data_IF_581666714088
#
_entry.id   IF_581666714088
#
_cell.length_a   1.000
_cell.length_b   1.000
_cell.length_c   1.000
_cell.angle_alpha   90.00
_cell.angle_beta   90.00
_cell.angle_gamma   90.00
#
_symmetry.space_group_name_H-M   'P 1'
#
loop_
_entity.id
_entity.type
_entity.pdbx_description
1 polymer ?
#
# COMPACT_ATOMS: atom_id res chain seq x y z
N UNK A 1 -17.90 21.55 -41.97
CA UNK A 1 -16.62 21.69 -41.63
C UNK A 1 -16.03 22.73 -41.34
N UNK A 2 -16.09 23.65 -41.83
CA UNK A 2 -15.13 24.81 -41.44
C UNK A 2 -15.68 25.42 -40.07
N UNK A 3 -16.70 25.42 -39.43
CA UNK A 3 -17.31 25.69 -37.81
C UNK A 3 -16.98 24.90 -37.09
N UNK A 4 -16.93 23.76 -37.61
CA UNK A 4 -16.91 22.50 -36.49
C UNK A 4 -14.84 22.34 -36.48
N UNK A 5 -14.24 22.58 -37.02
CA UNK A 5 -13.09 22.65 -36.83
C UNK A 5 -12.58 24.24 -36.09
N UNK A 6 -13.14 25.21 -35.93
CA UNK A 6 -13.13 26.08 -35.50
C UNK A 6 -13.36 26.33 -33.91
N UNK A 7 -14.49 25.28 -33.75
CA UNK A 7 -15.13 25.02 -32.15
C UNK A 7 -13.89 23.87 -31.95
N UNK A 8 -13.61 23.15 -32.31
CA UNK A 8 -12.01 22.28 -32.07
C UNK A 8 -10.89 23.25 -31.52
N UNK A 9 -11.05 24.00 -32.40
CA UNK A 9 -9.78 24.77 -32.02
C UNK A 9 -9.92 25.67 -31.05
N UNK A 10 -10.86 26.25 -30.83
CA UNK A 10 -11.31 27.19 -29.72
C UNK A 10 -11.53 26.59 -28.47
N UNK A 11 -12.05 25.22 -28.22
CA UNK A 11 -11.98 24.28 -27.59
C UNK A 11 -10.68 23.85 -26.67
N UNK A 12 -9.45 23.73 -27.95
CA UNK A 12 -8.21 23.61 -27.95
C UNK A 12 -7.64 24.64 -26.83
N UNK A 13 -7.40 25.91 -27.25
CA UNK A 13 -7.02 27.07 -26.75
C UNK A 13 -7.80 26.98 -25.63
N UNK A 14 -8.97 27.22 -25.62
CA UNK A 14 -9.35 27.57 -24.04
C UNK A 14 -8.89 26.22 -22.47
N UNK A 15 -8.90 25.19 -23.56
CA UNK A 15 -8.35 23.91 -22.06
C UNK A 15 -6.70 24.58 -22.23
N UNK A 16 -6.12 24.58 -23.26
CA UNK A 16 -4.29 25.18 -23.16
C UNK A 16 -4.67 26.25 -22.38
N UNK A 17 -5.49 27.64 -22.05
CA UNK A 17 -5.36 28.38 -21.43
C UNK A 17 -5.81 28.38 -20.26
N UNK A 18 -6.38 27.43 -19.76
CA UNK A 18 -6.39 26.66 -17.98
C UNK A 18 -5.89 26.00 -18.01
N UNK A 19 -5.02 25.41 -18.78
CA UNK A 19 -3.82 24.48 -18.26
C UNK A 19 -2.69 25.18 -18.19
N UNK A 20 -2.06 26.22 -18.86
CA UNK A 20 -1.08 27.28 -18.85
C UNK A 20 -1.69 27.78 -17.57
N UNK A 21 -2.90 28.60 -16.82
CA UNK A 21 -2.61 29.10 -15.62
C UNK A 21 -2.68 28.12 -14.33
N UNK A 22 -2.99 26.90 -14.48
CA UNK A 22 -2.92 25.77 -13.75
C UNK A 22 -1.52 25.34 -13.37
N UNK A 23 -0.49 25.33 -14.09
CA UNK A 23 0.71 24.81 -14.62
C UNK A 23 1.18 26.11 -13.72
N UNK A 24 1.24 27.42 -14.68
CA UNK A 24 1.64 28.30 -13.75
C UNK A 24 1.82 28.51 -11.96
N UNK A 25 0.62 28.45 -11.52
CA UNK A 25 0.43 28.11 -10.30
C UNK A 25 1.89 27.45 -9.27
N UNK A 26 2.38 26.54 -9.97
CA UNK A 26 2.91 25.75 -9.65
C UNK A 26 4.08 26.02 -10.21
N UNK A 27 4.41 26.71 -10.84
CA UNK A 27 6.12 27.01 -11.47
C UNK A 27 6.19 25.97 -12.58
N UNK A 28 5.60 25.79 -13.22
CA UNK A 28 5.27 24.86 -14.65
C UNK A 28 4.73 24.92 -15.68
N UNK A 29 4.81 26.22 -16.35
CA UNK A 29 4.11 27.39 -17.27
C UNK A 29 4.51 26.08 -19.00
N UNK A 30 6.06 26.12 -18.69
CA UNK A 30 6.18 25.59 -19.49
C UNK A 30 5.72 24.48 -20.28
N UNK A 31 5.34 23.14 -19.29
CA UNK A 31 4.15 21.73 -19.93
C UNK A 31 3.98 22.04 -20.67
N UNK A 32 2.51 23.70 -20.41
CA UNK A 32 1.54 23.74 -21.20
C UNK A 32 2.09 24.05 -22.80
N UNK A 33 3.16 24.42 -22.81
CA UNK A 33 3.77 24.81 -23.94
C UNK A 33 4.02 23.73 -24.96
N UNK A 34 4.76 23.13 -24.20
CA UNK A 34 5.05 21.44 -24.82
C UNK A 34 4.01 20.89 -25.09
N UNK A 35 2.80 20.81 -23.71
CA UNK A 35 1.55 19.71 -24.55
C UNK A 35 1.01 20.34 -25.66
N UNK A 36 0.69 21.50 -26.25
CA UNK A 36 -0.35 22.24 -26.99
C UNK A 36 -0.25 21.74 -28.14
N UNK A 37 0.68 21.25 -28.76
CA UNK A 37 0.25 19.93 -30.08
C UNK A 37 -0.14 19.12 -29.79
N UNK A 38 -0.26 18.19 -29.13
CA UNK A 38 -0.85 16.74 -28.45
C UNK A 38 -2.26 17.64 -27.88
N UNK A 39 -2.40 18.20 -27.49
CA UNK A 39 -3.55 19.03 -26.88
C UNK A 39 -4.77 19.09 -28.43
N UNK A 40 -3.92 19.93 -29.45
CA UNK A 40 -4.82 20.35 -30.35
C UNK A 40 -5.15 19.11 -31.73
N UNK A 41 -4.06 18.08 -31.85
CA UNK A 41 -4.45 16.42 -32.34
C UNK A 41 -5.02 16.25 -31.66
N UNK A 42 -5.24 15.93 -30.34
CA UNK A 42 -6.43 15.25 -29.95
C UNK A 42 -7.64 15.93 -30.00
N UNK A 43 -7.82 17.06 -30.08
CA UNK A 43 -8.78 17.90 -30.09
C UNK A 43 -9.60 17.75 -31.92
N UNK A 44 -8.80 17.41 -32.58
CA UNK A 44 -9.03 17.15 -34.18
C UNK A 44 -9.28 15.85 -34.32
N UNK A 45 -8.90 14.82 -33.54
CA UNK A 45 -9.04 13.29 -33.61
C UNK A 45 -10.62 13.32 -33.00
N UNK A 46 -10.78 13.87 -31.77
CA UNK A 46 -11.97 13.27 -31.20
C UNK A 46 -12.93 13.68 -31.79
N UNK A 47 -12.69 14.80 -32.60
CA UNK A 47 -13.93 15.99 -33.47
C UNK A 47 -14.01 14.95 -34.64
N UNK A 48 -12.93 14.05 -35.10
CA UNK A 48 -13.16 13.42 -36.63
C UNK A 48 -14.03 12.08 -36.00
N UNK A 49 -13.69 11.67 -35.26
CA UNK A 49 -14.22 10.38 -34.28
C UNK A 49 -15.98 10.65 -34.38
N UNK A 50 -16.26 11.74 -33.66
CA UNK A 50 -17.49 12.24 -33.39
C UNK A 50 -18.43 12.37 -35.06
N UNK A 51 -17.29 13.03 -35.88
CA UNK A 51 -18.75 13.30 -36.98
C UNK A 51 -18.69 12.00 -37.84
N UNK A 52 -17.26 10.91 -37.78
CA UNK A 52 -18.11 9.90 -38.25
C UNK A 52 -18.87 9.32 -37.71
N UNK A 53 -19.17 8.92 -35.78
CA UNK A 53 -20.17 8.33 -35.66
C UNK A 53 -21.55 8.99 -35.98
N UNK A 54 -21.77 10.34 -36.02
CA UNK A 54 -23.01 11.00 -36.49
C UNK A 54 -23.12 10.18 -37.79
N UNK A 55 -22.28 10.32 -38.77
CA UNK A 55 -22.15 10.14 -40.37
C UNK A 55 -22.57 8.76 -39.98
N UNK A 56 -22.47 7.60 -39.41
CA UNK A 56 -22.89 6.14 -39.54
C UNK A 56 -24.29 6.02 -38.95
N UNK A 57 -24.81 6.70 -37.68
CA UNK A 57 -26.00 7.26 -37.34
C UNK A 57 -26.72 7.74 -38.29
N UNK A 58 -26.31 8.84 -39.19
CA UNK A 58 -27.21 9.07 -39.58
C UNK A 58 -27.40 8.67 -41.32
N UNK A 59 -26.95 7.28 -41.29
CA UNK A 59 -27.10 6.79 -42.78
C UNK A 59 -27.74 5.55 -42.27
N UNK A 60 -27.37 5.65 -41.10
CA UNK A 60 -28.21 3.82 -40.49
C UNK A 60 -29.91 4.37 -40.37
N UNK A 61 -30.19 5.52 -40.08
CA UNK A 61 -31.49 6.68 -39.69
C UNK A 61 -32.15 6.42 -41.13
N UNK A 62 -31.30 6.90 -41.75
CA UNK A 62 -31.45 7.26 -43.73
C UNK A 62 -31.77 5.60 -43.91
N UNK A 63 -31.69 4.73 -43.77
CA UNK A 63 -32.02 3.62 -43.94
C UNK A 63 -31.01 3.12 -45.44
N UNK A 64 -29.80 4.02 -45.68
CA UNK A 64 -28.83 3.92 -46.68
C UNK A 64 -27.63 2.47 -46.27
N UNK A 65 -27.62 2.17 -44.97
CA UNK A 65 -26.85 1.17 -44.72
C UNK A 65 -27.88 0.07 -43.72
N UNK A 66 -27.08 -1.03 -43.86
CA UNK A 66 -27.96 -2.08 -42.93
C UNK A 66 -27.65 -2.04 -41.00
N UNK A 67 -28.76 -2.23 -40.13
CA UNK A 67 -28.45 -1.53 -38.84
C UNK A 67 -26.94 -2.20 -38.24
N UNK A 68 -26.62 -3.54 -39.08
CA UNK A 68 -25.86 -4.93 -38.60
C UNK A 68 -24.72 -3.45 -38.72
N UNK A 69 -24.24 -3.85 -40.07
CA UNK A 69 -23.09 -3.13 -40.77
C UNK A 69 -22.81 -2.09 -40.13
N UNK A 70 -23.86 -0.92 -39.86
CA UNK A 70 -23.60 -0.02 -38.78
C UNK A 70 -23.06 0.01 -37.25
N UNK A 71 -23.73 -1.18 -36.71
CA UNK A 71 -23.02 -1.58 -35.68
C UNK A 71 -21.47 -1.82 -35.42
N UNK A 72 -21.25 -2.78 -36.83
CA UNK A 72 -19.77 -3.34 -36.88
C UNK A 72 -18.86 -1.98 -37.12
N UNK A 73 -19.45 -0.99 -38.29
CA UNK A 73 -18.78 0.43 -38.27
C UNK A 73 -18.31 1.27 -37.10
N UNK A 74 -19.80 1.23 -36.31
CA UNK A 74 -18.96 2.06 -35.01
C UNK A 74 -18.51 0.91 -34.04
N UNK A 75 -18.31 -0.29 -33.70
CA UNK A 75 -17.24 -0.77 -32.93
C UNK A 75 -16.09 -0.67 -33.28
N UNK A 76 -16.12 -0.99 -34.60
CA UNK A 76 -14.32 -0.17 -35.32
C UNK A 76 -14.27 0.74 -35.26
N UNK A 77 -14.77 2.13 -35.08
CA UNK A 77 -14.65 3.71 -34.97
C UNK A 77 -14.39 3.61 -33.25
N UNK A 78 -14.91 3.14 -32.86
CA UNK A 78 -14.48 3.04 -31.13
C UNK A 78 -13.26 2.41 -30.84
N UNK A 79 -13.28 1.41 -31.60
CA UNK A 79 -12.13 0.22 -30.94
C UNK A 79 -10.86 1.15 -31.60
N UNK A 80 -10.79 1.77 -32.75
CA UNK A 80 -9.27 2.25 -33.79
C UNK A 80 -9.29 3.82 -32.65
N UNK A 81 -10.22 4.37 -32.36
CA UNK A 81 -10.17 5.78 -31.50
C UNK A 81 -9.39 5.50 -30.38
N UNK A 82 -9.94 4.32 -29.46
CA UNK A 82 -9.41 4.24 -28.17
C UNK A 82 -8.10 3.67 -28.56
N UNK A 83 -7.75 2.34 -29.25
CA UNK A 83 -6.15 2.16 -29.70
C UNK A 83 -5.19 2.67 -29.68
N UNK A 84 -5.92 3.88 -30.73
CA UNK A 84 -4.82 5.40 -31.18
C UNK A 84 -4.46 6.17 -30.20
N UNK A 85 -5.14 6.17 -28.73
CA UNK A 85 -4.63 6.64 -27.62
C UNK A 85 -4.00 5.68 -26.57
N UNK A 86 -4.45 4.34 -26.49
CA UNK A 86 -3.97 3.24 -25.62
C UNK A 86 -2.35 2.85 -26.41
N UNK A 87 -2.04 2.76 -27.61
CA UNK A 87 -0.79 2.68 -27.79
C UNK A 87 0.37 3.42 -27.60
N UNK A 88 0.00 4.37 -26.87
CA UNK A 88 0.84 5.69 -26.53
C UNK A 88 1.47 5.15 -24.86
N UNK A 89 0.36 4.67 -24.61
CA UNK A 89 0.62 4.44 -23.24
C UNK A 89 1.28 2.81 -22.83
N UNK A 90 1.46 2.09 -24.14
CA UNK A 90 1.88 0.92 -23.65
C UNK A 90 3.45 0.92 -23.70
N UNK A 91 3.73 0.63 -22.11
CA UNK A 91 4.98 0.15 -21.89
C UNK A 91 5.24 -1.47 -21.85
N UNK A 92 6.22 -1.80 -21.96
CA UNK A 92 6.40 -3.18 -21.80
C UNK A 92 8.01 -3.44 -20.79
N UNK A 93 7.42 -3.77 -19.64
CA UNK A 93 8.81 -4.12 -18.58
C UNK A 93 9.04 -5.67 -18.56
N UNK A 94 10.66 -5.92 -18.60
CA UNK A 94 10.87 -7.08 -18.48
C UNK A 94 10.10 -8.45 -17.90
N UNK A 95 9.97 -9.19 -18.01
CA UNK A 95 8.90 -10.21 -17.73
C UNK A 95 9.02 -10.17 -15.63
N UNK A 96 7.98 -10.82 -15.28
CA UNK A 96 8.06 -10.34 -13.88
C UNK A 96 8.95 -11.31 -12.68
N UNK A 97 9.30 -12.48 -13.50
CA UNK A 97 10.47 -13.31 -13.17
C UNK A 97 12.04 -13.08 -13.25
N UNK A 98 12.39 -12.18 -14.08
CA UNK A 98 13.44 -11.50 -13.97
C UNK A 98 13.55 -9.83 -12.97
N UNK A 99 12.82 -8.73 -13.16
CA UNK A 99 12.24 -7.68 -12.76
C UNK A 99 12.61 -7.77 -11.06
N UNK A 100 11.90 -8.86 -10.64
CA UNK A 100 11.46 -9.38 -8.97
C UNK A 100 12.65 -10.88 -9.18
N UNK A 101 13.82 -11.01 -9.79
CA UNK A 101 14.34 -12.24 -9.07
C UNK A 101 14.80 -12.50 -7.85
N UNK A 102 14.74 -12.73 -6.86
CA UNK A 102 16.18 -12.58 -5.58
C UNK A 102 17.27 -12.64 -6.26
N UNK A 103 17.84 -11.91 -5.15
CA UNK A 103 19.46 -12.23 -5.21
C UNK A 103 20.16 -12.20 -3.75
N UNK A 104 21.35 -12.57 -3.63
CA UNK A 104 22.32 -12.81 -2.57
C UNK A 104 21.58 -12.10 -0.82
N UNK A 105 21.07 -10.90 -0.78
CA UNK A 105 20.58 -9.94 0.09
C UNK A 105 19.40 -10.42 0.03
N UNK A 106 18.10 -10.64 -0.87
CA UNK A 106 16.93 -10.86 -0.63
C UNK A 106 16.89 -12.73 0.10
N UNK A 107 17.77 -13.79 -0.50
CA UNK A 107 17.87 -14.77 0.58
C UNK A 107 18.29 -14.69 1.73
N UNK A 108 19.85 -13.75 2.13
CA UNK A 108 19.88 -13.72 3.12
C UNK A 108 18.65 -13.31 4.32
N UNK A 109 18.32 -12.23 3.71
CA UNK A 109 16.93 -11.73 4.64
C UNK A 109 16.03 -13.03 4.98
N UNK A 110 15.60 -13.58 3.86
CA UNK A 110 14.53 -14.58 3.84
C UNK A 110 14.82 -15.86 4.69
N UNK A 111 16.14 -15.97 5.36
CA UNK A 111 16.76 -17.18 6.02
C UNK A 111 16.94 -16.62 7.50
N UNK A 112 15.69 -15.48 7.82
CA UNK A 112 15.49 -14.98 9.13
C UNK A 112 14.50 -15.89 9.98
N UNK A 113 14.82 -16.34 11.14
CA UNK A 113 14.11 -16.86 12.15
C UNK A 113 12.55 -16.27 12.61
N UNK A 114 13.23 -15.22 12.98
CA UNK A 114 11.92 -14.28 12.88
C UNK A 114 11.53 -13.21 12.35
N UNK A 115 10.17 -12.74 12.16
CA UNK A 115 9.62 -11.56 11.16
C UNK A 115 10.31 -10.37 11.33
N UNK A 116 11.60 -9.86 10.62
CA UNK A 116 11.49 -8.27 10.71
C UNK A 116 11.07 -7.26 9.42
N UNK A 117 11.08 -6.17 9.42
CA UNK A 117 10.72 -5.34 8.39
C UNK A 117 12.34 -4.65 7.96
N UNK A 118 12.28 -4.91 6.61
CA UNK A 118 13.03 -3.64 5.68
C UNK A 118 12.54 -2.45 5.44
N UNK A 119 14.08 -1.53 5.36
CA UNK A 119 13.60 0.01 5.21
C UNK A 119 14.49 -0.38 3.75
N UNK A 120 14.05 0.08 2.64
CA UNK A 120 14.76 0.21 1.81
C UNK A 120 14.60 1.24 0.76
N UNK A 121 15.74 2.54 1.16
CA UNK A 121 15.68 3.78 0.65
C UNK A 121 16.92 4.00 -0.37
N UNK A 122 16.83 4.53 -1.34
CA UNK A 122 17.93 4.82 -2.24
C UNK A 122 18.04 6.55 -1.71
N UNK A 123 19.90 6.60 -1.81
CA UNK A 123 20.11 7.74 -1.27
C UNK A 123 21.36 8.38 -2.73
N UNK A 124 21.10 9.41 -2.54
CA UNK A 124 21.43 10.42 -3.26
C UNK A 124 20.83 10.76 -4.64
N UNK A 125 21.71 11.83 -5.50
CA UNK A 125 21.21 12.07 -7.25
C UNK A 125 21.07 10.96 -8.17
N UNK A 126 21.95 9.79 -7.98
CA UNK A 126 21.73 8.33 -9.18
C UNK A 126 21.03 7.58 -8.29
N UNK A 127 20.01 7.76 -7.87
CA UNK A 127 19.03 6.83 -7.31
C UNK A 127 17.83 6.36 -8.51
N UNK A 128 18.02 5.36 -8.78
CA UNK A 128 16.92 4.91 -9.66
C UNK A 128 15.58 5.01 -9.51
N UNK A 129 14.91 5.86 -9.92
CA UNK A 129 12.98 5.39 -9.59
C UNK A 129 12.42 5.06 -9.84
N UNK A 130 12.86 3.99 -10.99
CA UNK A 130 12.35 2.59 -11.60
C UNK A 130 13.02 1.21 -10.69
N UNK A 131 13.64 1.17 -9.70
CA UNK A 131 14.23 0.11 -8.96
C UNK A 131 13.29 -0.75 -8.92
N UNK A 132 12.75 -1.60 -8.55
CA UNK A 132 11.89 -2.61 -7.96
C UNK A 132 12.26 -2.53 -6.51
N UNK A 133 13.22 -3.10 -5.73
CA UNK A 133 13.69 -2.57 -4.44
C UNK A 133 13.50 -1.43 -3.77
N UNK A 134 13.87 -0.17 -4.57
CA UNK A 134 13.38 0.71 -4.05
C UNK A 134 11.96 1.41 -3.98
N UNK A 135 11.51 0.53 -5.54
CA UNK A 135 10.34 1.22 -5.90
C UNK A 135 9.09 1.02 -4.56
N UNK A 136 9.48 0.46 -3.15
CA UNK A 136 8.13 0.36 -2.49
C UNK A 136 7.76 -0.82 -2.14
N UNK A 137 7.20 -1.05 -3.39
CA UNK A 137 6.37 -2.96 -3.56
C UNK A 137 7.39 -4.11 -4.02
N UNK A 138 8.77 -3.44 -4.05
CA UNK A 138 9.51 -4.74 -5.34
C UNK A 138 9.82 -5.76 -3.88
N UNK A 139 9.74 -5.64 -2.61
CA UNK A 139 10.09 -6.41 -1.40
C UNK A 139 9.01 -7.39 -1.59
N UNK A 140 7.67 -7.34 -1.70
CA UNK A 140 6.66 -8.07 -1.88
C UNK A 140 6.63 -9.01 -2.74
N UNK A 141 6.85 -9.46 -3.95
CA UNK A 141 6.72 -10.60 -4.30
C UNK A 141 7.75 -11.89 -3.70
N UNK A 142 8.86 -11.42 -3.16
CA UNK A 142 9.57 -12.18 -2.38
C UNK A 142 9.99 -12.54 -1.12
N UNK A 143 8.05 -12.20 -0.60
CA UNK A 143 7.64 -11.94 0.52
C UNK A 143 8.36 -11.53 1.98
N UNK A 144 9.05 -10.58 1.55
CA UNK A 144 9.75 -9.57 2.21
C UNK A 144 9.39 -8.88 3.11
N UNK A 145 9.26 -8.39 4.04
CA UNK A 145 8.46 -7.30 4.86
C UNK A 145 9.35 -6.01 4.79
N UNK A 146 8.29 -4.88 4.20
CA UNK A 146 8.80 -3.57 3.86
C UNK A 146 8.22 -2.42 4.79
N UNK A 147 9.03 -1.56 5.29
CA UNK A 147 8.54 -0.73 6.15
C UNK A 147 7.62 0.33 4.95
N UNK A 148 8.17 0.39 3.95
CA UNK A 148 7.28 1.29 2.84
C UNK A 148 6.63 0.57 2.08
N UNK A 149 5.76 1.43 1.24
CA UNK A 149 4.57 -0.21 -0.21
C UNK A 149 3.99 1.28 -0.34
N UNK A 150 3.47 1.17 -1.51
CA UNK A 150 2.16 2.35 -2.11
C UNK A 150 1.09 1.38 -2.50
N UNK A 151 0.27 1.94 -2.14
CA UNK A 151 -0.96 1.58 -2.44
C UNK A 151 -2.43 2.45 -2.42
N UNK A 152 -3.28 2.49 -3.00
CA UNK A 152 -4.28 3.68 -3.15
C UNK A 152 -4.68 3.16 -1.70
N UNK A 153 -4.76 2.10 -0.97
CA UNK A 153 -5.41 2.24 0.74
C UNK A 153 -4.69 2.56 1.51
N UNK A 154 -3.53 3.59 1.93
CA UNK A 154 -2.91 3.76 2.86
C UNK A 154 -3.49 4.48 4.39
N UNK A 155 -3.03 3.66 5.12
CA UNK A 155 -3.42 3.86 6.68
C UNK A 155 -2.52 5.33 7.07
N UNK A 156 -3.98 5.90 7.35
CA UNK A 156 -3.54 7.46 7.36
C UNK A 156 -2.57 7.54 8.52
N UNK A 157 -3.00 7.28 9.55
CA UNK A 157 -1.92 6.99 10.96
C UNK A 157 -0.80 6.76 10.59
N UNK A 158 -0.51 5.48 9.86
CA UNK A 158 0.98 4.97 9.13
C UNK A 158 1.50 5.94 8.39
N UNK A 159 1.14 6.82 7.66
CA UNK A 159 1.40 8.17 7.03
C UNK A 159 1.74 8.94 8.07
N UNK A 160 1.18 9.55 8.81
CA UNK A 160 1.21 10.41 9.67
C UNK A 160 2.23 9.84 11.08
N UNK A 161 2.81 8.58 11.32
CA UNK A 161 3.98 8.55 12.06
C UNK A 161 4.80 8.30 11.42
N UNK A 162 4.90 7.90 9.70
CA UNK A 162 6.10 8.36 9.19
C UNK A 162 6.17 9.51 8.26
N UNK A 163 5.39 10.64 8.95
CA UNK A 163 5.57 12.25 8.13
C UNK A 163 5.48 11.90 6.90
N UNK A 164 4.38 11.49 6.41
CA UNK A 164 4.91 10.93 4.85
C UNK A 164 4.82 12.49 3.74
N UNK A 165 3.68 13.20 4.36
CA UNK A 165 3.36 14.48 3.48
C UNK A 165 4.31 15.92 3.63
N UNK A 166 5.72 15.21 4.62
CA UNK A 166 6.88 16.09 4.38
C UNK A 166 7.89 15.80 4.25
N UNK A 167 7.57 14.18 2.96
CA UNK A 167 8.77 13.50 2.97
C UNK A 167 9.37 12.42 3.53
N UNK A 168 8.24 11.81 4.16
CA UNK A 168 8.98 11.06 5.79
C UNK A 168 9.63 11.27 6.58
N UNK A 169 9.84 12.80 6.78
CA UNK A 169 10.77 12.88 7.51
C UNK A 169 11.07 12.32 9.08
N UNK A 170 10.14 11.34 9.71
CA UNK A 170 10.34 10.44 10.85
C UNK A 170 11.45 9.24 10.39
N UNK A 171 11.12 8.93 9.19
CA UNK A 171 11.64 7.61 8.10
C UNK A 171 13.17 7.00 9.19
N UNK A 172 14.10 8.36 9.25
CA UNK A 172 15.21 8.30 9.89
C UNK A 172 15.25 8.18 11.61
N UNK A 173 14.45 8.55 12.03
CA UNK A 173 13.79 8.32 13.91
C UNK A 173 13.87 6.64 14.36
N UNK A 174 15.50 6.82 15.09
CA UNK A 174 15.57 5.59 15.86
C UNK A 174 14.29 4.72 16.56
N UNK A 175 13.30 5.92 17.35
CA UNK A 175 11.44 4.97 17.82
C UNK A 175 10.91 4.78 16.21
N UNK A 176 11.16 5.07 15.69
CA UNK A 176 10.07 4.35 14.39
C UNK A 176 10.80 2.96 14.10
N UNK A 177 12.16 3.34 13.91
CA UNK A 177 12.64 1.61 13.96
C UNK A 177 12.42 0.85 14.90
N UNK A 178 12.46 1.32 15.76
CA UNK A 178 11.39 0.14 17.11
C UNK A 178 10.19 -0.43 17.07
N UNK A 179 9.40 0.54 17.13
CA UNK A 179 7.95 0.42 16.97
C UNK A 179 7.74 -0.39 15.71
N UNK A 180 8.76 0.13 14.74
CA UNK A 180 8.00 -1.07 12.94
C UNK A 180 8.83 -1.86 12.94
N UNK A 181 9.65 -2.50 13.96
CA UNK A 181 10.70 -3.80 14.40
C UNK A 181 11.30 -3.80 12.65
N UNK A 182 12.57 -2.98 12.78
CA UNK A 182 13.28 -2.61 11.47
C UNK A 182 14.33 -3.18 11.69
N UNK A 183 14.57 -4.46 11.18
CA UNK A 183 16.32 -4.78 11.83
C UNK A 183 17.19 -4.19 10.13
N UNK A 184 16.62 -4.14 9.16
CA UNK A 184 17.33 -4.11 7.67
C UNK A 184 17.36 -2.91 7.26
N UNK A 185 18.61 -2.41 6.67
CA UNK A 185 18.30 -1.18 5.64
C UNK A 185 19.17 -1.57 4.81
N UNK A 186 18.46 -1.36 3.60
CA UNK A 186 19.35 -1.53 1.60
C UNK A 186 19.23 -0.37 0.97
N UNK A 187 19.85 0.09 0.56
CA UNK A 187 20.56 1.30 0.45
C UNK A 187 21.38 1.10 -1.21
N UNK A 188 21.82 2.24 -1.92
CA UNK A 188 22.35 2.14 -3.24
C UNK A 188 23.89 2.86 -2.78
N UNK A 189 24.28 3.10 -1.56
CA UNK A 189 25.50 4.16 -1.19
C UNK A 189 26.13 3.07 -0.13
N UNK A 190 27.98 3.18 0.26
CA UNK A 190 28.45 2.99 0.95
C UNK A 190 29.28 4.11 1.17
N UNK A 191 29.82 4.60 2.58
CA UNK A 191 29.09 4.15 3.60
C UNK A 191 27.72 4.10 3.99
N UNK A 192 27.45 3.41 4.88
CA UNK A 192 25.71 3.91 5.37
C UNK A 192 26.10 5.26 5.99
N UNK A 193 24.54 6.13 5.54
CA UNK A 193 24.34 6.88 6.22
C UNK A 193 23.70 6.75 7.71
N UNK A 194 23.43 5.67 7.98
CA UNK A 194 22.94 5.73 9.19
C UNK A 194 23.95 5.05 10.15
N UNK A 195 24.62 5.81 11.12
CA UNK A 195 25.78 6.10 12.32
C UNK A 195 25.11 4.84 12.88
N UNK A 196 26.38 3.54 13.20
CA UNK A 196 26.21 2.58 14.11
C UNK A 196 25.58 1.55 12.86
N UNK A 197 24.96 1.90 11.58
CA UNK A 197 24.68 0.77 10.67
C UNK A 197 26.01 -0.51 10.90
N UNK A 198 25.55 -1.43 10.39
CA UNK A 198 26.96 -2.85 10.35
C UNK A 198 26.60 -2.92 8.69
N UNK A 199 27.53 -3.02 7.89
CA UNK A 199 27.29 -4.11 6.58
C UNK A 199 27.43 -4.68 6.85
N UNK A 200 26.01 -5.77 6.30
CA UNK A 200 25.98 -7.19 6.08
C UNK A 200 26.69 -8.18 5.01
N UNK A 201 26.22 -7.02 3.38
CA UNK A 201 26.38 -8.10 2.24
C UNK A 201 26.46 -6.72 1.57
N UNK A 202 27.39 -6.39 0.42
CA UNK A 202 27.10 -5.59 -1.08
C UNK A 202 28.54 -4.98 -1.44
N UNK A 203 28.32 -4.71 -2.73
CA UNK A 203 27.59 -4.47 -3.71
C UNK A 203 27.04 -5.37 -4.35
N UNK A 204 25.52 -5.75 -4.56
CA UNK A 204 24.80 -7.01 -4.95
C UNK A 204 24.30 -6.11 -6.55
N UNK A 205 24.18 -6.10 -7.42
CA UNK A 205 23.89 -5.65 -8.53
C UNK A 205 22.32 -6.57 -8.78
N UNK A 206 21.51 -5.51 -8.56
CA UNK A 206 19.83 -6.40 -8.67
C UNK A 206 19.72 -6.82 -9.90
N UNK A 207 18.32 -7.01 -10.72
CA UNK A 207 17.70 -6.84 -11.89
C UNK A 207 17.58 -5.49 -12.10
N UNK A 208 17.61 -4.20 -11.67
CA UNK A 208 17.67 -2.91 -12.61
C UNK A 208 18.86 -2.43 -12.85
N UNK A 209 19.97 -3.13 -12.13
CA UNK A 209 21.41 -2.71 -12.44
C UNK A 209 22.06 -1.80 -11.25
N UNK A 210 21.19 -1.41 -10.49
CA UNK A 210 21.92 -0.85 -9.07
C UNK A 210 22.76 -1.30 -8.22
N UNK A 211 23.34 -0.90 -7.44
CA UNK A 211 24.13 -1.80 -6.59
C UNK A 211 23.65 -1.90 -5.76
N UNK A 212 23.09 -2.76 -4.92
CA UNK A 212 22.65 -2.80 -3.24
C UNK A 212 23.50 -3.13 -1.95
N UNK A 213 23.29 -2.61 -0.97
CA UNK A 213 24.30 -3.11 -0.30
C UNK A 213 23.16 -2.95 1.08
N UNK A 214 23.09 -4.12 1.69
CA UNK A 214 22.36 -4.46 2.89
C UNK A 214 23.14 -3.97 4.27
N UNK A 215 22.66 -3.70 5.07
CA UNK A 215 22.98 -3.15 6.38
C UNK A 215 22.04 -3.32 7.53
N UNK A 216 22.60 -3.89 8.74
CA UNK A 216 21.82 -4.42 10.33
C UNK A 216 22.07 -3.13 10.90
N UNK A 217 20.45 -2.57 11.24
CA UNK A 217 21.11 -0.92 11.95
C UNK A 217 21.08 -1.79 13.55
N UNK A 218 21.03 -0.13 14.58
CA UNK A 218 21.91 -1.03 15.76
C UNK A 218 20.46 -1.06 16.97
N UNK A 219 20.63 -1.98 17.55
CA UNK A 219 19.65 -2.23 18.29
C UNK A 219 17.98 -2.71 18.00
N UNK A 220 18.26 -3.42 16.92
CA UNK A 220 16.97 -4.23 16.49
C UNK A 220 15.95 -4.70 17.27
N UNK A 221 14.35 -4.53 17.66
CA UNK A 221 13.78 -4.25 18.30
C UNK A 221 12.87 -6.16 17.64
N UNK A 222 12.17 -6.65 18.97
CA UNK A 222 12.18 -8.60 18.37
C UNK A 222 10.39 -7.57 18.05
N UNK A 223 9.67 -8.29 17.49
CA UNK A 223 8.44 -8.23 16.30
C UNK A 223 7.31 -7.90 17.72
N UNK A 224 7.32 -8.41 18.79
CA UNK A 224 6.31 -8.05 20.10
C UNK A 224 7.29 -8.11 21.37
N UNK A 225 6.38 -7.05 22.58
CA UNK A 225 7.44 -7.10 23.88
C UNK A 225 6.43 -6.78 24.73
N UNK A 226 6.55 -7.28 25.74
CA UNK A 226 6.01 -6.81 26.67
C UNK A 226 6.23 -5.71 27.81
N UNK A 227 4.99 -4.82 27.61
CA UNK A 227 4.99 -4.04 28.43
C UNK A 227 4.58 -3.93 30.26
N UNK A 228 4.95 -3.15 31.13
CA UNK A 228 4.65 -3.44 32.35
C UNK A 228 3.24 -3.09 32.77
N UNK A 229 3.15 -1.54 32.08
CA UNK A 229 1.90 -0.97 32.45
C UNK A 229 0.89 -0.33 30.83
N UNK A 230 0.01 -0.33 31.24
CA UNK A 230 -0.86 0.39 30.20
C UNK A 230 -0.96 1.97 30.59
N UNK A 231 -1.08 2.68 29.47
CA UNK A 231 -1.53 3.99 29.67
C UNK A 231 -2.51 4.49 28.32
N UNK A 232 -3.67 5.15 29.00
CA UNK A 232 -4.37 5.94 28.42
C UNK A 232 -4.29 7.08 27.67
N UNK A 233 -4.10 7.66 26.22
CA UNK A 233 -4.33 9.17 25.85
C UNK A 233 -4.65 9.45 24.76
N UNK A 234 -4.73 10.34 24.48
CA UNK A 234 -5.64 11.02 22.88
C UNK A 234 -4.25 10.92 21.92
N UNK A 235 -4.96 10.60 20.63
CA UNK A 235 -4.09 9.92 19.36
C UNK A 235 -2.71 11.08 19.99
N UNK A 236 -2.25 12.48 19.89
CA UNK A 236 -2.04 13.14 19.56
C UNK A 236 -0.85 13.54 20.55
N UNK A 237 -1.44 13.18 21.96
CA UNK A 237 -0.01 12.61 23.18
C UNK A 237 0.44 11.13 22.80
N UNK A 238 -0.20 10.47 22.22
CA UNK A 238 0.58 9.23 22.22
C UNK A 238 1.45 9.09 21.52
N UNK A 239 1.38 9.62 19.71
CA UNK A 239 2.34 10.08 18.86
C UNK A 239 3.29 10.97 19.23
N UNK A 240 3.06 12.30 20.11
CA UNK A 240 4.52 13.04 20.54
C UNK A 240 5.23 11.90 21.54
N UNK A 241 4.90 11.25 22.23
CA UNK A 241 5.46 10.65 23.13
C UNK A 241 6.21 9.61 22.74
N UNK A 242 5.63 8.63 21.45
CA UNK A 242 6.19 7.40 20.96
C UNK A 242 7.79 7.84 20.37
N UNK A 243 7.57 9.22 19.93
CA UNK A 243 8.35 9.92 18.92
C UNK A 243 9.39 10.66 19.41
N UNK A 244 9.32 10.61 21.16
CA UNK A 244 10.48 11.16 21.49
C UNK A 244 11.54 9.87 22.09
N UNK A 245 12.84 10.49 21.70
CA UNK A 245 14.01 9.70 22.11
C UNK A 245 14.19 8.81 23.60
N UNK A 246 13.44 9.80 24.51
CA UNK A 246 13.50 9.52 25.98
C UNK A 246 12.38 8.59 26.75
N UNK A 247 11.30 8.47 25.42
CA UNK A 247 10.30 7.74 26.02
C UNK A 247 10.81 6.15 25.41
N UNK A 248 10.94 4.97 26.71
CA UNK A 248 11.07 3.61 26.10
C UNK A 248 9.87 2.96 25.81
N UNK A 249 9.42 2.18 24.84
CA UNK A 249 8.09 1.91 24.96
C UNK A 249 7.78 0.10 25.21
N UNK A 250 9.09 -0.12 25.73
CA UNK A 250 9.45 -1.65 26.83
C UNK A 250 9.13 -0.90 28.35
N UNK A 251 8.95 0.16 28.55
CA UNK A 251 8.16 0.50 29.95
C UNK A 251 6.71 0.64 29.90
N UNK A 252 5.72 1.16 29.20
CA UNK A 252 4.10 1.27 29.32
C UNK A 252 3.92 1.37 27.23
N UNK A 253 2.47 0.52 27.16
CA UNK A 253 1.92 0.63 26.03
C UNK A 253 0.85 1.87 26.17
N UNK A 254 1.05 2.30 25.40
CA UNK A 254 0.33 3.98 25.16
C UNK A 254 -1.23 3.30 24.04
N UNK A 255 -2.21 3.31 24.83
CA UNK A 255 -3.13 2.48 24.30
C UNK A 255 -4.00 4.28 23.77
N UNK A 256 -5.17 3.87 22.69
CA UNK A 256 -5.64 5.20 22.32
C UNK A 256 -7.05 5.60 23.52
N UNK A 257 -7.63 6.68 24.15
CA UNK A 257 -8.77 6.59 24.96
C UNK A 257 -9.77 5.54 24.96
N UNK A 258 -10.18 5.48 23.52
CA UNK A 258 -11.27 4.38 22.98
C UNK A 258 -11.28 2.60 23.37
N UNK A 259 -9.66 2.37 23.48
CA UNK A 259 -9.11 1.13 23.57
C UNK A 259 -9.76 0.68 24.71
N UNK A 260 -10.25 -0.75 24.76
CA UNK A 260 -11.38 -1.21 25.86
C UNK A 260 -10.30 -1.96 26.97
N UNK A 261 -9.47 -1.16 27.32
CA UNK A 261 -8.24 -2.13 28.41
C UNK A 261 -8.46 -1.02 29.13
N UNK A 262 -8.27 -1.51 30.71
CA UNK A 262 -7.77 -0.94 31.68
C UNK A 262 -6.24 -0.06 32.06
N UNK A 263 -6.65 1.13 31.29
CA UNK A 263 -5.22 2.09 32.11
C UNK A 263 -5.30 2.34 33.41
N UNK A 264 -3.42 3.05 33.54
CA UNK A 264 -3.42 3.38 35.03
C UNK A 264 -2.78 4.60 35.07
N UNK A 265 -3.14 5.35 35.51
CA UNK A 265 -2.33 6.97 35.80
C UNK A 265 -0.50 6.46 36.50
N UNK A 266 0.49 6.98 35.30
CA UNK A 266 1.54 6.78 36.20
C UNK A 266 2.48 7.48 36.71
N UNK A 267 2.71 8.28 37.39
CA UNK A 267 3.75 9.04 37.99
C UNK A 267 5.36 8.68 37.86
N UNK A 268 5.55 7.64 37.75
CA UNK A 268 6.97 6.97 36.98
C UNK A 268 6.82 6.41 35.96
N UNK A 269 7.56 6.00 35.36
CA UNK A 269 7.60 4.56 34.25
C UNK A 269 8.17 3.59 35.09
N UNK A 270 7.59 2.67 35.08
CA UNK A 270 8.01 1.40 35.60
C UNK A 270 9.64 0.87 34.80
N UNK A 271 10.57 -0.32 35.24
CA UNK A 271 11.28 -0.97 34.68
C UNK A 271 10.58 -1.87 33.49
N UNK A 272 11.43 -2.31 32.82
CA UNK A 272 11.17 -3.28 31.65
C UNK A 272 11.08 -4.91 32.67
N UNK A 273 10.40 -5.42 32.02
CA UNK A 273 9.93 -6.91 32.53
C UNK A 273 11.30 -7.79 32.38
N UNK A 274 11.89 -7.61 31.00
CA UNK A 274 13.08 -8.46 30.50
C UNK A 274 12.05 -9.72 30.25
N UNK A 275 11.34 -9.72 30.03
CA UNK A 275 10.02 -11.12 29.22
C UNK A 275 10.10 -11.13 27.90
N UNK A 276 11.09 -12.33 27.15
CA UNK A 276 11.02 -11.83 25.38
C UNK A 276 10.35 -12.50 24.81
N UNK A 277 9.52 -12.53 23.82
CA UNK A 277 8.30 -12.74 23.21
C UNK A 277 9.11 -13.34 21.53
N UNK A 278 8.28 -14.75 21.71
CA UNK A 278 9.29 -15.23 19.71
C UNK A 278 7.64 -15.43 19.13
N UNK A 279 7.74 -15.28 17.80
CA UNK A 279 6.34 -15.83 17.02
C UNK A 279 6.64 -17.24 16.58
N UNK A 280 5.71 -18.25 17.11
CA UNK A 280 5.76 -19.84 17.00
C UNK A 280 4.99 -19.83 15.77
N UNK A 281 4.06 -18.85 15.01
CA UNK A 281 3.59 -18.52 14.30
C UNK A 281 3.41 -17.19 13.09
N UNK A 282 3.37 -17.18 11.97
CA UNK A 282 3.04 -15.26 11.77
C UNK A 282 2.75 -16.14 10.48
N UNK A 283 1.65 -15.61 10.32
CA UNK A 283 0.90 -15.71 8.24
C UNK A 283 0.12 -14.92 8.65
N UNK A 284 0.03 -13.90 7.23
CA UNK A 284 -1.28 -13.00 6.78
C UNK A 284 -2.43 -12.72 7.93
N UNK A 285 -2.90 -12.31 8.95
CA UNK A 285 -3.94 -12.54 9.76
C UNK A 285 -4.28 -13.49 11.18
N UNK A 286 -2.87 -14.07 10.88
CA UNK A 286 -3.16 -15.35 12.16
C UNK A 286 -1.43 -15.39 12.69
N UNK A 287 -1.18 -14.67 13.86
CA UNK A 287 -0.11 -14.73 14.82
C UNK A 287 -0.54 -15.49 16.13
N UNK A 288 0.65 -16.16 16.08
CA UNK A 288 1.17 -17.02 17.82
C UNK A 288 2.17 -15.98 17.82
N UNK A 289 2.49 -16.19 19.22
CA UNK A 289 2.99 -15.45 20.27
C UNK A 289 3.13 -16.33 21.89
N UNK A 290 4.53 -16.37 21.76
CA UNK A 290 5.14 -17.44 23.33
C UNK A 290 6.04 -15.85 24.02
N UNK A 291 5.47 -15.98 25.57
CA UNK A 291 6.13 -15.53 26.20
C UNK A 291 7.41 -16.55 26.96
N UNK A 292 8.53 -15.95 26.93
CA UNK A 292 9.61 -16.68 28.10
C UNK A 292 9.06 -16.67 29.28
N UNK A 293 8.64 -16.14 30.06
CA UNK A 293 7.58 -16.07 31.06
C UNK A 293 6.51 -15.43 31.28
N UNK A 294 5.80 -16.04 32.35
CA UNK A 294 4.13 -15.60 32.89
C UNK A 294 4.24 -14.03 32.76
N UNK A 295 3.19 -13.31 32.19
CA UNK A 295 2.71 -12.34 31.94
C UNK A 295 2.26 -11.60 33.81
N UNK A 296 2.77 -10.64 34.08
CA UNK A 296 2.40 -9.93 35.25
C UNK A 296 0.73 -9.07 35.06
N UNK A 297 0.54 -8.92 36.58
CA UNK A 297 -0.65 -8.35 36.31
C UNK A 297 -0.48 -6.61 35.55
N UNK A 298 -1.49 -6.22 34.70
CA UNK A 298 -1.57 -5.09 34.17
C UNK A 298 -0.39 -4.76 33.30
N UNK A 299 0.06 -5.76 32.96
CA UNK A 299 0.87 -5.47 32.10
C UNK A 299 0.22 -5.79 30.13
N UNK A 300 0.96 -5.36 29.20
CA UNK A 300 0.44 -5.66 27.88
C UNK A 300 1.00 -6.33 26.81
N UNK A 301 0.96 -6.67 25.83
CA UNK A 301 1.42 -6.79 24.86
C UNK A 301 1.23 -6.16 23.55
N UNK A 302 2.74 -5.90 23.22
CA UNK A 302 2.03 -4.60 21.89
C UNK A 302 3.37 -5.97 20.86
N UNK A 303 2.69 -5.61 19.46
CA UNK A 303 3.00 -6.39 18.70
C UNK A 303 3.11 -5.24 17.91
N UNK A 304 4.03 -5.30 16.87
CA UNK A 304 4.79 -4.66 15.69
C UNK A 304 4.22 -5.12 14.56
N UNK A 305 2.80 -4.85 14.89
CA UNK A 305 2.14 -4.94 13.62
C UNK A 305 0.49 -3.78 12.99
N UNK A 306 0.26 -3.27 12.26
CA UNK A 306 -0.87 -2.45 12.34
C UNK A 306 -1.76 -2.67 12.60
N UNK A 307 -2.66 -2.09 14.12
CA UNK A 307 -4.35 -2.56 14.85
C UNK A 307 -5.24 -2.30 13.50
N UNK A 308 -5.93 -2.76 12.85
CA UNK A 308 -7.36 -2.60 12.08
C UNK A 308 -8.62 -3.37 12.87
N UNK A 309 -9.48 -2.81 12.70
CA UNK A 309 -10.92 -3.15 13.27
C UNK A 309 -11.11 -4.74 12.21
N UNK A 310 -11.33 -5.56 13.38
CA UNK A 310 -11.46 -7.11 12.64
C UNK A 310 -10.05 -7.85 13.43
N UNK A 311 -9.24 -7.55 14.08
CA UNK A 311 -7.81 -8.29 14.74
C UNK A 311 -8.89 -8.84 16.24
N UNK A 312 -8.76 -9.63 17.19
CA UNK A 312 -8.84 -10.31 17.76
C UNK A 312 -8.07 -11.25 18.70
N UNK A 313 -8.25 -11.25 19.62
CA UNK A 313 -6.82 -11.82 20.88
C UNK A 313 -7.38 -12.87 21.62
N UNK A 314 -6.87 -13.71 21.87
CA UNK A 314 -7.09 -15.19 23.25
C UNK A 314 -5.50 -14.95 23.50
N UNK A 315 -5.81 -15.15 25.17
CA UNK A 315 -4.43 -15.02 25.72
C UNK A 315 -4.50 -16.64 26.65
N UNK A 316 -3.82 -17.44 26.05
CA UNK A 316 -3.89 -18.71 26.77
C UNK A 316 -5.26 -19.86 25.94
N UNK A 317 -5.66 -19.25 25.23
CA UNK A 317 -7.17 -19.61 24.66
C UNK A 317 -8.15 -19.04 24.85
N UNK A 318 -8.02 -18.15 25.55
CA UNK A 318 -9.34 -16.87 26.62
C UNK A 318 -9.38 -15.92 25.68
N UNK A 319 -10.18 -15.19 25.70
CA UNK A 319 -11.01 -14.08 25.05
C UNK A 319 -9.73 -12.93 25.59
N UNK A 320 -8.55 -11.98 25.08
CA UNK A 320 -8.50 -10.73 25.93
C UNK A 320 -8.59 -9.70 24.92
N UNK A 321 -8.78 -8.75 26.08
CA UNK A 321 -8.85 -7.21 25.63
C UNK A 321 -7.93 -6.76 24.55
N UNK A 322 -8.25 -6.48 23.13
CA UNK A 322 -7.47 -5.64 22.30
C UNK A 322 -7.64 -4.52 21.79
N UNK A 323 -6.82 -3.70 21.34
CA UNK A 323 -7.03 -2.51 21.07
C UNK A 323 -5.35 -1.71 20.20
N UNK A 324 -5.41 -0.50 20.07
CA UNK A 324 -4.34 -0.33 19.32
C UNK A 324 -3.99 0.46 20.44
N UNK A 325 -2.26 0.75 20.51
CA UNK A 325 -1.64 0.74 21.15
C UNK A 325 -0.61 1.42 20.10
N UNK A 326 0.70 2.40 20.82
CA UNK A 326 1.20 3.12 20.09
C UNK A 326 1.02 3.63 19.17
N UNK A 327 0.05 4.12 19.27
CA UNK A 327 -0.25 5.17 18.20
C UNK A 327 -1.28 4.36 16.76
N UNK A 328 -0.09 3.03 16.16
CA UNK A 328 -0.27 2.27 15.15
C UNK A 328 -0.56 0.97 15.33
N UNK A 329 -0.16 0.41 16.47
CA UNK A 329 0.04 -1.17 16.49
C UNK A 329 -0.89 -2.21 17.49
N UNK A 330 -1.06 -3.20 16.95
CA UNK A 330 -1.51 -3.95 17.97
C UNK A 330 -1.06 -4.20 19.73
N UNK A 331 -1.93 -3.44 20.39
CA UNK A 331 -1.59 -4.16 21.82
C UNK A 331 -2.83 -4.92 22.42
N UNK A 332 -2.55 -5.87 23.28
CA UNK A 332 -3.36 -7.13 24.03
C UNK A 332 -3.25 -6.86 25.35
N UNK A 333 -3.81 -6.24 26.57
CA UNK A 333 -3.72 -6.54 27.56
C UNK A 333 -3.72 -7.85 28.08
N UNK A 334 -2.89 -8.11 28.77
CA UNK A 334 -2.47 -9.55 29.46
C UNK A 334 -2.99 -10.19 30.64
N UNK A 335 -3.70 -10.48 30.72
CA UNK A 335 -4.32 -11.58 31.88
C UNK A 335 -2.92 -11.93 32.62
N UNK A 336 -3.17 -12.05 33.86
CA UNK A 336 -2.27 -12.22 34.95
C UNK A 336 -1.37 -13.97 34.28
N UNK A 337 -0.39 -14.30 34.51
CA UNK A 337 0.22 -15.44 34.28
C UNK A 337 0.35 -15.96 32.75
N UNK A 338 -0.64 -14.96 31.65
CA UNK A 338 -0.38 -15.53 30.43
C UNK A 338 0.99 -15.70 30.00
N UNK A 339 1.04 -17.00 28.67
CA UNK A 339 2.25 -17.18 28.79
C UNK A 339 1.96 -17.42 26.54
N UNK A 340 1.08 -17.71 26.24
CA UNK A 340 0.39 -17.52 24.36
C UNK A 340 -0.41 -16.74 24.38
N UNK A 341 -0.31 -15.84 23.00
CA UNK A 341 -1.12 -14.85 22.93
C UNK A 341 -1.71 -15.26 21.51
N UNK A 342 -2.94 -15.75 20.64
CA UNK A 342 -2.62 -16.13 19.55
C UNK A 342 -3.92 -14.71 18.81
N UNK A 343 -3.41 -13.69 17.74
CA UNK A 343 -3.63 -12.87 16.98
C UNK A 343 -4.66 -13.62 16.06
N UNK A 344 -5.76 -13.00 15.43
CA UNK A 344 -6.83 -13.81 14.19
C UNK A 344 -7.36 -11.92 13.59
N UNK A 345 -7.52 -12.19 12.35
CA UNK A 345 -7.86 -10.96 12.06
C UNK A 345 -8.75 -11.66 10.58
N UNK A 346 -10.13 -10.56 11.17
CA UNK A 346 -11.10 -11.26 10.12
C UNK A 346 -12.37 -9.90 9.51
N UNK A 347 -12.65 -9.96 8.47
CA UNK A 347 -13.09 -8.42 8.38
C UNK A 347 -14.94 -9.19 7.74
N UNK A 348 -15.94 -8.52 8.71
CA UNK A 348 -17.34 -9.47 8.35
C UNK A 348 -17.71 -8.45 7.27
N UNK A 349 -17.51 -7.23 6.77
CA UNK A 349 -17.49 -6.55 5.64
C UNK A 349 -16.78 -7.21 4.45
N UNK A 350 -15.93 -7.55 4.47
CA UNK A 350 -14.76 -8.23 3.01
C UNK A 350 -16.38 -9.60 2.72
N UNK A 351 -16.20 -10.20 4.20
CA UNK A 351 -16.81 -11.96 3.84
C UNK A 351 -18.65 -11.46 3.18
N UNK A 352 -19.20 -10.80 3.63
CA UNK A 352 -20.81 -9.99 3.15
C UNK A 352 -20.21 -9.60 1.87
N UNK A 353 -19.15 -8.66 1.77
CA UNK A 353 -19.63 -7.98 0.12
C UNK A 353 -18.64 -8.80 -1.06
N UNK A 354 -17.85 -10.27 -0.44
CA UNK A 354 -17.64 -11.67 -1.24
C UNK A 354 -18.80 -11.97 -1.89
N UNK A 355 -19.77 -12.63 -0.65
CA UNK A 355 -20.76 -13.63 -0.92
C UNK A 355 -21.96 -12.78 -1.76
N UNK A 356 -22.23 -11.35 -1.57
CA UNK A 356 -22.50 -10.70 -2.80
C UNK A 356 -22.38 -10.68 -3.82
N UNK A 357 -21.04 -10.56 -4.21
CA UNK A 357 -20.32 -10.05 -5.28
C UNK A 357 -20.66 -11.82 -6.27
N UNK A 358 -20.09 -12.94 -5.32
CA UNK A 358 -20.66 -14.09 -6.19
C UNK A 358 -21.57 -14.45 -6.34
N UNK A 359 -23.02 -14.46 -5.65
CA UNK A 359 -24.37 -14.38 -6.02
C UNK A 359 -24.58 -13.03 -7.12
N UNK A 360 -24.54 -12.50 -7.27
CA UNK A 360 -24.37 -11.29 -8.70
C UNK A 360 -23.89 -11.90 -9.67
N UNK A 361 -22.59 -12.71 -9.37
CA UNK A 361 -21.88 -13.40 -10.56
C UNK A 361 -22.52 -14.58 -11.21
N UNK A 362 -23.19 -15.56 -10.16
CA UNK A 362 -24.11 -16.65 -10.66
C UNK A 362 -25.13 -16.46 -11.61
N UNK A 363 -26.14 -15.39 -10.78
CA UNK A 363 -26.99 -15.32 -11.37
C UNK A 363 -27.08 -14.44 -12.65
N UNK A 364 -26.09 -13.53 -13.13
CA UNK A 364 -25.47 -12.67 -14.04
C UNK A 364 -25.02 -14.08 -15.19
N UNK A 365 -24.42 -15.14 -14.58
CA UNK A 365 -24.38 -16.10 -15.65
C UNK A 365 -25.27 -16.93 -15.95
N UNK A 366 -26.49 -16.98 -15.20
CA UNK A 366 -27.08 -17.92 -15.24
C UNK A 366 -28.17 -16.83 -16.60
N UNK A 367 -28.22 -15.73 -16.32
CA UNK A 367 -29.13 -15.22 -16.88
C UNK A 367 -28.92 -14.94 -18.23
N UNK A 368 -27.51 -14.73 -18.98
CA UNK A 368 -26.70 -15.06 -19.93
C UNK A 368 -26.81 -16.82 -20.76
N UNK A 369 -27.11 -17.66 -20.00
CA UNK A 369 -26.99 -19.12 -20.41
C UNK A 369 -28.64 -19.27 -20.81
N UNK A 370 -29.83 -18.39 -19.90
CA UNK A 370 -31.18 -18.44 -20.31
C UNK A 370 -31.52 -17.65 -21.46
N UNK A 371 -31.09 -16.22 -21.57
CA UNK A 371 -30.84 -15.92 -22.22
C UNK A 371 -30.61 -16.50 -24.22
N UNK A 372 -29.59 -17.01 -23.96
CA UNK A 372 -28.76 -17.82 -24.86
C UNK A 372 -29.77 -19.10 -25.54
N UNK A 373 -30.28 -19.77 -24.58
CA UNK A 373 -31.04 -20.83 -24.91
C UNK A 373 -32.48 -20.47 -25.12
N UNK A 374 -32.90 -19.14 -24.78
CA UNK A 374 -34.51 -18.58 -25.42
C UNK A 374 -34.27 -18.08 -27.11
N UNK A 375 -33.05 -17.29 -26.81
CA UNK A 375 -32.42 -17.27 -28.44
C UNK A 375 -32.55 -18.29 -29.47
N UNK A 376 -32.04 -19.17 -28.87
CA UNK A 376 -31.90 -20.37 -29.69
C UNK A 376 -33.26 -21.29 -30.26
N UNK A 377 -34.11 -20.77 -28.99
CA UNK A 377 -35.64 -21.47 -29.42
C UNK A 377 -36.06 -20.86 -30.21
N UNK A 378 -36.47 -19.39 -30.10
CA UNK A 378 -36.79 -18.60 -30.78
C UNK A 378 -36.07 -18.58 -32.32
N UNK A 379 -35.05 -19.16 -33.12
CA UNK A 379 -34.37 -18.91 -34.27
C UNK A 379 -34.77 -20.55 -34.65
N UNK A 380 -35.37 -21.37 -33.79
CA UNK A 380 -35.53 -22.89 -34.43
C UNK A 380 -37.13 -23.29 -34.82
N UNK A 381 -37.98 -22.23 -34.20
CA UNK A 381 -39.71 -21.65 -34.38
C UNK A 381 -40.33 -21.12 -35.60
#
# INVERSE_FOLDING_TARGET
>A
MRAAALLGVMGATGALGNMAQALAVQGRADLAIDNAPHIVMGSVRSFAAAALTLLVLLLVMRQRIQPKVGAIALTALVALDLWSIERLYWQFSPPASVLFAGNAITDLIAKQDQPYRVLAVPVGPDAVPTDPIFGRDGLMPLRIRSVLGYHGNQLARYNLLLDENQGFRQIGNPQVWRLLNIKYFITNVTPSPITGAKQLLGPVTDAAGSPLYLYELPYPDPIAWVAPAIVKGPDEAVLTTILDPRFDVGRAALFDTAAPVTGVPLTKLPDTLGISVRATKYEPGHIVLELSQPAPAGSALVVSENFYPGWTALADGKPAAIGRADYVLIGVALPTSARTVELAFSSPTYARGKTITLFALVLGLAWCAGGAVADKRSAGA
#
